data_IF_795821016963
#
_entry.id   IF_795821016963
#
_cell.length_a   1.000
_cell.length_b   1.000
_cell.length_c   1.000
_cell.angle_alpha   90.00
_cell.angle_beta   90.00
_cell.angle_gamma   90.00
#
_symmetry.space_group_name_H-M   'P 1'
#
loop_
_entity.id
_entity.type
_entity.pdbx_description
1 polymer ?
#
# COMPACT_ATOMS: atom_id res chain seq x y z
N UNK A 1 -11.25 6.19 -2.73
CA UNK A 1 -10.43 6.33 -1.57
C UNK A 1 -8.75 5.82 -1.93
N UNK A 2 -8.84 6.67 -2.92
CA UNK A 2 -7.59 6.49 -3.17
C UNK A 2 -5.89 6.72 -2.77
N UNK A 3 -5.28 6.00 -2.59
CA UNK A 3 -4.02 6.92 -1.74
C UNK A 3 -2.77 7.01 -2.70
N UNK A 4 -2.74 7.88 -3.27
CA UNK A 4 -1.06 7.97 -4.06
C UNK A 4 -0.12 8.49 -3.05
N UNK A 5 0.82 7.46 -3.61
CA UNK A 5 2.40 7.45 -3.06
C UNK A 5 3.03 7.62 -3.76
N UNK A 6 3.63 9.29 -3.80
CA UNK A 6 4.58 10.06 -4.62
C UNK A 6 5.98 10.50 -3.69
N UNK A 7 6.51 10.17 -4.00
CA UNK A 7 8.34 10.62 -4.00
C UNK A 7 8.43 11.73 -4.32
N UNK A 8 8.74 13.21 -3.74
CA UNK A 8 8.85 14.51 -4.43
C UNK A 8 10.07 14.46 -4.75
N UNK A 9 9.58 14.57 -6.53
CA UNK A 9 10.67 15.35 -7.42
C UNK A 9 10.02 15.21 -8.54
N UNK A 10 10.07 16.15 -9.38
CA UNK A 10 9.82 16.73 -10.80
C UNK A 10 10.06 16.17 -11.56
N UNK A 11 9.61 15.04 -12.10
CA UNK A 11 9.81 13.92 -13.18
C UNK A 11 10.88 14.70 -14.35
N UNK A 12 11.94 14.40 -14.34
CA UNK A 12 12.59 14.73 -16.15
C UNK A 12 11.75 13.83 -17.22
N UNK A 13 11.26 14.60 -17.94
CA UNK A 13 10.07 13.75 -19.19
C UNK A 13 10.76 12.46 -19.76
N UNK A 14 12.08 11.93 -19.49
CA UNK A 14 12.97 11.20 -20.00
C UNK A 14 12.52 9.43 -20.34
N UNK A 15 11.89 9.14 -19.72
CA UNK A 15 11.98 7.64 -18.80
C UNK A 15 11.20 7.02 -17.89
N UNK A 16 9.57 6.79 -18.30
CA UNK A 16 8.24 6.53 -17.23
C UNK A 16 7.96 5.19 -17.96
N UNK A 17 7.11 4.65 -16.98
CA UNK A 17 6.60 3.49 -17.74
C UNK A 17 5.48 2.82 -16.74
N UNK A 18 3.93 2.52 -17.43
CA UNK A 18 3.02 2.65 -17.11
C UNK A 18 3.02 1.03 -17.11
N UNK A 19 1.77 0.53 -16.10
CA UNK A 19 1.67 -0.53 -15.60
C UNK A 19 0.06 -0.58 -15.17
N UNK A 20 -0.84 -1.13 -15.60
CA UNK A 20 -2.26 -1.13 -15.22
C UNK A 20 -2.67 -2.28 -14.64
N UNK A 21 -3.71 -2.90 -14.55
CA UNK A 21 -4.55 -3.56 -13.92
C UNK A 21 -4.67 -4.94 -14.84
N UNK A 22 -4.82 -4.40 -16.21
CA UNK A 22 -4.68 -5.77 -17.76
C UNK A 22 -3.80 -6.69 -17.65
N UNK A 23 -2.64 -6.50 -17.32
CA UNK A 23 -1.82 -7.23 -18.02
C UNK A 23 -0.70 -8.12 -17.17
N UNK A 24 -1.49 -9.77 -18.00
CA UNK A 24 -1.33 -10.61 -16.69
C UNK A 24 -0.01 -11.24 -17.03
N UNK A 25 1.26 -10.44 -16.94
CA UNK A 25 2.43 -10.86 -16.82
C UNK A 25 3.10 -9.73 -16.15
N UNK A 26 3.72 -10.18 -14.71
CA UNK A 26 4.29 -9.00 -13.80
C UNK A 26 5.77 -9.54 -14.04
N UNK A 27 6.17 -10.87 -14.07
CA UNK A 27 7.01 -11.73 -13.82
C UNK A 27 8.05 -11.63 -15.14
N UNK A 28 7.36 -11.54 -16.27
CA UNK A 28 8.39 -11.59 -17.62
C UNK A 28 9.20 -10.79 -18.33
N UNK A 29 8.21 -9.50 -16.98
CA UNK A 29 9.26 -8.04 -17.65
C UNK A 29 10.04 -7.70 -17.13
N UNK A 30 10.63 -8.37 -15.94
CA UNK A 30 11.87 -7.69 -14.66
C UNK A 30 12.74 -7.85 -15.54
N UNK A 31 13.43 -8.01 -16.40
CA UNK A 31 14.91 -7.91 -16.89
C UNK A 31 15.04 -6.90 -17.78
N UNK A 32 14.35 -6.93 -18.66
CA UNK A 32 14.53 -5.46 -19.62
C UNK A 32 14.42 -3.66 -19.08
N UNK A 33 13.10 -4.17 -18.69
CA UNK A 33 12.83 -2.81 -18.03
C UNK A 33 13.62 -2.25 -17.11
N UNK A 34 14.41 -2.91 -16.02
CA UNK A 34 15.52 -2.30 -15.50
C UNK A 34 16.48 -1.46 -16.27
N UNK A 35 16.96 -1.69 -17.33
CA UNK A 35 17.82 -1.03 -17.71
C UNK A 35 17.50 0.15 -18.51
N UNK A 36 16.12 0.61 -18.78
CA UNK A 36 15.71 1.76 -19.27
C UNK A 36 15.04 2.70 -18.87
N UNK A 37 14.20 2.40 -17.30
CA UNK A 37 13.52 3.30 -16.50
C UNK A 37 13.63 3.50 -15.28
N UNK A 38 13.84 4.73 -14.92
CA UNK A 38 14.09 5.79 -13.35
C UNK A 38 12.95 5.97 -12.96
N UNK A 39 11.75 5.72 -13.35
CA UNK A 39 10.59 5.83 -12.75
C UNK A 39 9.57 5.18 -13.36
N UNK A 40 8.20 4.80 -12.05
CA UNK A 40 8.21 3.45 -12.31
C UNK A 40 6.49 3.65 -11.84
N UNK A 41 4.72 3.81 -12.54
CA UNK A 41 3.52 4.59 -12.45
C UNK A 41 2.60 3.05 -12.27
N UNK A 42 2.26 2.43 -11.14
CA UNK A 42 1.78 1.54 -11.09
C UNK A 42 0.03 2.09 -10.94
N UNK A 43 -1.26 1.43 -11.35
CA UNK A 43 -2.67 1.85 -11.00
C UNK A 43 -3.12 0.70 -10.87
N UNK A 44 -3.65 0.96 -9.38
CA UNK A 44 -4.06 -0.09 -8.46
C UNK A 44 -3.53 -1.64 -8.78
N UNK A 45 -1.99 -1.49 -8.31
CA UNK A 45 -0.97 -3.26 -8.35
C UNK A 45 -2.11 -4.27 -7.67
N UNK A 46 -2.95 -4.42 -7.08
CA UNK A 46 -3.74 -4.80 -5.90
C UNK A 46 -4.95 -5.58 -6.63
N UNK A 47 -5.23 -5.24 -7.93
CA UNK A 47 -6.49 -5.31 -8.72
C UNK A 47 -5.83 -7.16 -9.21
N UNK A 48 -6.88 -8.28 -8.90
CA UNK A 48 -6.45 -9.50 -9.63
C UNK A 48 -5.56 -9.79 -8.84
N UNK A 49 -4.81 -9.49 -7.67
CA UNK A 49 -3.63 -10.18 -6.79
C UNK A 49 -4.38 -10.80 -5.51
N UNK A 50 -4.59 -11.54 -5.46
CA UNK A 50 -4.61 -12.27 -3.98
C UNK A 50 -4.21 -11.38 -2.68
N UNK A 51 -4.46 -11.01 -1.75
CA UNK A 51 -3.74 -10.43 -0.77
C UNK A 51 -2.25 -11.06 -0.15
N UNK A 52 -1.77 -11.77 0.11
CA UNK A 52 -0.63 -12.43 0.50
C UNK A 52 0.47 -12.03 -0.46
N UNK A 53 -0.06 -12.16 -2.28
CA UNK A 53 0.97 -11.75 -3.19
C UNK A 53 0.89 -10.07 -3.18
N UNK A 54 -0.07 -9.40 -2.76
CA UNK A 54 0.45 -7.66 -2.89
C UNK A 54 1.66 -7.45 -1.31
N UNK A 55 1.59 -8.52 -0.74
CA UNK A 55 3.25 -8.42 0.38
C UNK A 55 4.04 -8.27 -0.98
N UNK A 56 4.19 -9.51 -1.58
CA UNK A 56 5.39 -9.30 -2.07
C UNK A 56 5.81 -8.26 -3.17
N UNK A 57 4.60 -7.68 -3.82
CA UNK A 57 4.72 -6.24 -4.85
C UNK A 57 5.28 -5.35 -4.11
N UNK A 58 4.77 -4.89 -2.64
CA UNK A 58 5.02 -3.62 -1.36
C UNK A 58 6.51 -4.54 -1.59
N UNK A 59 7.32 -5.44 -1.00
CA UNK A 59 8.39 -5.84 -0.83
C UNK A 59 9.16 -5.69 -2.04
N UNK A 60 9.02 -6.03 -3.51
CA UNK A 60 9.35 -5.31 -4.42
C UNK A 60 9.60 -4.14 -4.97
N UNK A 61 8.75 -3.49 -4.84
CA UNK A 61 8.72 -2.21 -4.85
C UNK A 61 9.30 -1.20 -3.87
N UNK A 62 9.52 -1.75 -2.58
CA UNK A 62 10.57 -1.40 -1.68
C UNK A 62 11.83 -1.18 -1.95
N UNK A 63 12.19 -2.63 -2.35
CA UNK A 63 13.53 -3.09 -2.89
C UNK A 63 14.01 -2.40 -4.18
N UNK A 64 13.06 -1.78 -4.87
CA UNK A 64 13.47 -0.63 -6.23
C UNK A 64 13.57 0.44 -5.63
N UNK A 65 12.63 0.89 -4.50
CA UNK A 65 12.81 2.62 -4.23
C UNK A 65 14.40 2.46 -3.58
N UNK A 66 14.77 1.77 -2.84
CA UNK A 66 16.03 1.53 -2.19
C UNK A 66 17.58 1.24 -3.40
N UNK A 67 16.85 1.21 -4.95
CA UNK A 67 17.95 1.01 -5.70
C UNK A 67 17.95 2.06 -6.32
N UNK A 68 16.96 3.12 -5.73
CA UNK A 68 17.11 4.31 -6.66
C UNK A 68 15.96 4.77 -7.68
N UNK A 69 15.03 3.43 -7.87
CA UNK A 69 13.98 3.73 -8.73
C UNK A 69 12.63 4.86 -8.34
N UNK A 70 12.09 5.86 -8.63
CA UNK A 70 11.56 6.54 -8.15
C UNK A 70 9.42 5.77 -8.28
N UNK A 71 9.04 5.48 -8.00
CA UNK A 71 7.82 4.84 -7.95
C UNK A 71 6.89 5.68 -7.31
N UNK A 72 5.49 5.74 -8.45
CA UNK A 72 4.49 6.31 -7.96
C UNK A 72 3.41 5.04 -8.14
N UNK A 73 2.51 4.82 -7.15
CA UNK A 73 1.57 3.86 -6.85
C UNK A 73 0.07 4.31 -6.49
N UNK A 74 -1.22 4.22 -7.13
CA UNK A 74 -2.15 4.53 -6.35
C UNK A 74 -2.67 2.67 -5.83
N UNK A 75 -3.41 3.24 -4.84
CA UNK A 75 -4.26 1.76 -3.84
C UNK A 75 -5.14 2.06 -3.09
N UNK A 76 -6.29 1.14 -3.93
CA UNK A 76 -7.74 0.87 -2.78
C UNK A 76 -7.48 -0.19 -1.45
N UNK A 77 -5.99 -0.78 -1.65
CA UNK A 77 -5.69 -1.71 -0.63
C UNK A 77 -5.14 -1.75 0.80
N UNK A 78 -6.04 -1.69 2.00
CA UNK A 78 -5.83 -1.71 3.26
C UNK A 78 -4.39 -2.69 3.22
N UNK A 79 -4.48 -3.80 2.42
CA UNK A 79 -3.45 -5.01 2.46
C UNK A 79 -2.09 -4.38 2.35
N UNK A 80 -2.04 -3.56 1.04
CA UNK A 80 -0.70 -2.98 0.50
C UNK A 80 -0.37 -2.03 1.82
N UNK A 81 -1.34 -0.92 2.13
CA UNK A 81 -1.03 0.46 3.33
C UNK A 81 -0.68 -0.55 4.44
N UNK A 82 -0.64 -1.46 5.17
CA UNK A 82 -0.63 -2.13 6.15
C UNK A 82 0.85 -3.19 5.83
N UNK A 83 1.20 -3.48 4.70
CA UNK A 83 2.50 -3.82 4.07
C UNK A 83 3.55 -2.45 4.47
N UNK A 84 2.96 -1.07 3.88
CA UNK A 84 4.21 -0.09 3.96
C UNK A 84 4.28 -0.12 4.75
N UNK A 85 3.22 0.17 5.89
CA UNK A 85 3.47 0.63 7.49
C UNK A 85 4.47 0.04 8.21
N UNK A 86 4.89 -1.62 7.84
CA UNK A 86 5.02 -2.28 8.30
C UNK A 86 6.99 -2.45 7.98
N UNK A 87 7.09 -1.42 6.61
CA UNK A 87 8.28 -1.15 5.84
C UNK A 87 8.85 -0.51 6.29
N UNK A 88 8.10 1.05 6.79
CA UNK A 88 8.64 2.05 7.12
C UNK A 88 8.76 2.08 8.84
N UNK A 89 8.41 1.09 9.30
CA UNK A 89 8.83 0.72 10.39
C UNK A 89 10.43 0.19 10.57
N UNK A 90 10.19 -0.70 9.78
CA UNK A 90 11.58 -1.64 9.57
C UNK A 90 11.98 -0.39 9.44
N UNK A 91 12.42 0.48 8.26
CA UNK A 91 13.20 1.94 8.60
C UNK A 91 14.07 2.77 9.52
N UNK A 92 12.99 3.03 10.52
CA UNK A 92 13.06 3.16 11.81
C UNK A 92 13.83 2.30 12.90
N UNK A 93 13.22 1.02 12.87
CA UNK A 93 14.36 0.04 13.60
C UNK A 93 15.80 -0.15 13.02
N UNK A 94 15.97 -0.12 11.58
CA UNK A 94 17.39 0.41 10.75
C UNK A 94 17.88 1.53 11.04
N UNK A 95 17.35 2.42 11.70
CA UNK A 95 18.02 3.82 11.91
C UNK A 95 18.58 3.74 13.56
N UNK A 96 17.32 3.26 14.21
CA UNK A 96 17.80 2.57 15.57
C UNK A 96 18.89 2.22 16.00
N UNK A 97 19.13 0.84 15.32
CA UNK A 97 19.63 -0.29 15.82
C UNK A 97 19.56 -0.69 14.34
N UNK A 98 21.33 -1.10 13.56
CA UNK A 98 21.38 -2.08 12.25
C UNK A 98 21.63 -3.31 12.95
N UNK A 99 21.97 -3.61 13.93
CA UNK A 99 22.43 -5.17 14.57
C UNK A 99 20.86 -5.79 14.68
N UNK A 100 20.11 -4.95 15.24
CA UNK A 100 18.72 -5.59 15.24
C UNK A 100 17.95 -5.52 14.30
N UNK A 101 17.85 -4.48 13.12
CA UNK A 101 17.74 -5.09 11.93
C UNK A 101 18.48 -6.15 11.31
N UNK A 102 19.91 -5.92 11.38
CA UNK A 102 20.36 -7.35 10.91
C UNK A 102 20.26 -8.64 11.56
N UNK A 103 19.49 -8.89 12.50
CA UNK A 103 19.46 -10.10 13.26
C UNK A 103 17.98 -10.69 12.49
N UNK A 104 17.01 -9.39 12.34
CA UNK A 104 15.88 -9.36 11.60
C UNK A 104 15.57 -10.33 10.05
N UNK A 105 16.60 -9.34 9.48
CA UNK A 105 16.59 -9.82 8.43
C UNK A 105 17.41 -11.18 8.31
N UNK A 106 18.36 -11.92 8.93
CA UNK A 106 18.81 -13.37 8.63
C UNK A 106 17.56 -14.23 9.31
N UNK A 107 16.83 -13.94 10.27
CA UNK A 107 15.81 -15.02 11.10
C UNK A 107 14.75 -15.14 10.12
N UNK A 108 14.66 -13.99 9.42
CA UNK A 108 13.27 -14.13 8.43
C UNK A 108 13.68 -14.44 6.83
N UNK A 109 15.03 -14.76 6.31
CA UNK A 109 15.40 -14.86 5.41
C UNK A 109 15.04 -13.08 4.15
N UNK A 110 15.68 -12.69 4.87
CA UNK A 110 14.46 -11.07 3.90
C UNK A 110 15.58 -10.47 3.93
N UNK A 111 15.80 -9.57 2.33
CA UNK A 111 17.19 -8.82 1.95
C UNK A 111 16.64 -7.89 2.65
N UNK A 112 18.67 -7.62 3.12
CA UNK A 112 18.93 -6.00 3.81
C UNK A 112 18.37 -4.96 3.08
N UNK A 113 17.86 -4.74 2.14
CA UNK A 113 17.10 -3.60 1.30
C UNK A 113 16.04 -3.51 1.49
N UNK A 114 15.20 -4.52 2.13
CA UNK A 114 13.83 -4.64 2.66
C UNK A 114 13.23 -3.87 4.05
N UNK A 115 13.29 -2.28 3.31
CA UNK A 115 12.85 -1.58 4.19
C UNK A 115 12.43 0.04 3.38
N UNK A 116 11.60 0.98 4.01
CA UNK A 116 11.74 2.34 3.41
C UNK A 116 11.67 3.45 4.90
N UNK A 117 12.52 4.43 4.35
CA UNK A 117 12.51 5.90 5.11
C UNK A 117 11.39 6.70 4.75
N UNK A 118 10.75 7.63 6.07
CA UNK A 118 9.77 8.58 5.78
C UNK A 118 10.06 9.60 4.75
N UNK A 119 11.62 9.94 4.75
CA UNK A 119 12.32 10.56 3.70
C UNK A 119 12.00 10.36 2.49
N UNK A 120 11.72 9.16 1.96
CA UNK A 120 11.65 8.22 0.82
C UNK A 120 9.75 8.23 0.71
N UNK A 121 9.51 8.27 1.25
CA UNK A 121 7.64 8.56 0.93
C UNK A 121 6.94 9.21 1.10
N UNK A 122 6.27 9.60 0.37
CA UNK A 122 4.80 11.03 0.28
C UNK A 122 3.85 9.92 0.04
N UNK A 123 3.03 10.13 0.80
CA UNK A 123 1.04 9.51 0.95
C UNK A 123 0.57 11.08 0.41
N UNK A 124 -0.71 10.91 -0.24
CA UNK A 124 -1.62 11.73 -0.65
C UNK A 124 -2.90 10.76 -0.51
N UNK A 125 -3.73 11.29 0.32
CA UNK A 125 -5.80 10.81 0.67
C UNK A 125 -6.24 11.43 -0.04
N UNK A 126 -6.92 10.99 -1.26
CA UNK A 126 -7.94 11.38 -2.39
C UNK A 126 -9.44 11.18 -1.44
N UNK A 127 -10.12 12.49 -0.65
CA UNK A 127 -11.41 12.29 -0.41
C UNK A 127 -12.32 13.02 -0.93
N UNK A 128 -13.68 13.11 -1.33
CA UNK A 128 -14.52 13.62 -1.87
C UNK A 128 -15.06 14.51 -0.58
N UNK A 129 -15.52 15.84 -0.97
CA UNK A 129 -16.27 16.58 -0.03
C UNK A 129 -16.88 17.73 -1.17
N UNK A 130 -18.45 18.29 -0.74
CA UNK A 130 -19.43 18.83 -1.51
C UNK A 130 -19.12 18.58 -2.82
N UNK A 131 -18.75 17.51 -3.70
CA UNK A 131 -18.90 17.13 -4.99
C UNK A 131 -17.44 17.91 -5.70
N UNK A 132 -16.41 18.39 -4.21
CA UNK A 132 -15.13 18.31 -5.35
C UNK A 132 -14.07 17.18 -4.56
N UNK A 133 -12.86 17.39 -5.28
CA UNK A 133 -12.06 16.20 -4.55
C UNK A 133 -10.88 17.05 -3.56
N UNK A 134 -10.52 16.60 -2.23
CA UNK A 134 -9.72 17.15 -1.67
C UNK A 134 -8.53 16.56 -1.82
N UNK A 135 -7.24 16.54 -1.82
CA UNK A 135 -5.76 15.69 -1.44
C UNK A 135 -5.34 16.29 -0.11
N UNK A 136 -5.14 15.56 0.75
CA UNK A 136 -4.66 15.50 2.04
C UNK A 136 -3.64 14.61 2.05
N UNK A 137 -2.32 15.51 2.21
CA UNK A 137 -1.16 14.70 2.55
C UNK A 137 -1.16 14.06 3.87
N UNK A 138 -0.86 12.85 4.11
CA UNK A 138 -0.81 11.93 5.15
C UNK A 138 0.60 11.87 5.89
N UNK A 139 0.89 11.74 7.42
CA UNK A 139 2.12 11.97 8.44
C UNK A 139 2.13 10.48 7.91
N UNK A 140 3.41 10.25 7.85
CA UNK A 140 3.88 8.89 7.96
C UNK A 140 4.53 8.59 9.31
N UNK A 141 4.83 9.66 10.20
CA UNK A 141 5.54 9.94 11.63
C UNK A 141 4.14 8.53 12.32
N UNK A 142 3.10 8.08 12.74
CA UNK A 142 2.00 7.33 13.12
C UNK A 142 1.66 6.47 12.19
N UNK A 143 1.91 6.43 10.91
CA UNK A 143 1.24 5.53 9.57
C UNK A 143 0.13 5.58 8.99
N UNK A 144 0.11 4.87 7.80
CA UNK A 144 -0.95 5.42 6.95
C UNK A 144 -2.54 4.90 7.35
N UNK A 145 -3.28 5.49 7.69
CA UNK A 145 -4.49 5.12 8.47
C UNK A 145 -5.14 4.58 7.48
N UNK A 146 -6.19 2.98 7.87
CA UNK A 146 -6.95 2.06 7.35
C UNK A 146 -8.30 2.72 7.39
N UNK A 147 -8.63 3.99 7.20
CA UNK A 147 -9.76 4.77 7.10
C UNK A 147 -11.31 4.17 6.55
N UNK A 148 -10.86 3.35 5.25
CA UNK A 148 -11.51 2.94 4.90
C UNK A 148 -12.49 1.55 4.81
N UNK A 149 -11.81 0.54 5.45
CA UNK A 149 -11.78 -0.30 6.15
C UNK A 149 -12.13 -0.09 7.25
N UNK A 150 -12.09 0.32 8.13
CA UNK A 150 -12.32 0.63 9.38
C UNK A 150 -14.19 1.31 9.50
N UNK A 151 -14.26 2.12 8.23
CA UNK A 151 -16.04 2.50 8.10
C UNK A 151 -16.68 1.24 7.36
N UNK A 152 -16.22 0.72 7.09
CA UNK A 152 -16.91 -0.35 5.95
C UNK A 152 -17.55 -1.18 6.62
N UNK A 153 -16.39 -2.02 7.51
CA UNK A 153 -16.29 -2.56 8.78
C UNK A 153 -17.74 -2.43 9.65
N UNK A 154 -17.62 -1.32 9.95
CA UNK A 154 -18.61 -0.22 11.08
C UNK A 154 -20.05 -0.40 10.49
N UNK A 155 -20.13 0.08 9.48
CA UNK A 155 -21.02 0.19 8.48
C UNK A 155 -22.29 -1.58 8.00
N UNK A 156 -21.24 -2.26 7.77
CA UNK A 156 -21.46 -4.04 8.02
C UNK A 156 -21.83 -4.67 9.04
N UNK A 157 -21.41 -4.25 10.50
CA UNK A 157 -21.62 -4.15 11.67
C UNK A 157 -23.11 -3.81 12.06
N UNK A 158 -23.06 -2.29 11.74
CA UNK A 158 -24.53 -1.50 12.33
C UNK A 158 -25.42 -2.31 11.31
N UNK A 159 -25.14 -2.40 9.95
CA UNK A 159 -25.97 -3.10 9.38
C UNK A 159 -26.79 -4.44 9.58
N UNK A 160 -25.79 -5.25 9.82
CA UNK A 160 -26.28 -6.40 10.81
C UNK A 160 -27.25 -6.96 12.19
N UNK A 161 -26.37 -5.72 12.77
CA UNK A 161 -27.44 -5.30 13.99
C UNK A 161 -28.93 -4.68 14.14
N UNK A 162 -29.25 -3.84 12.97
CA UNK A 162 -30.34 -3.48 12.39
C UNK A 162 -31.09 -5.16 11.61
N UNK A 163 -30.87 -5.51 11.36
CA UNK A 163 -31.03 -7.08 10.66
C UNK A 163 -31.64 -8.41 11.89
N UNK A 164 -31.03 -8.14 12.44
CA UNK A 164 -31.00 -8.98 13.79
C UNK A 164 -31.96 -8.33 14.60
N UNK A 165 -32.18 -7.11 15.24
CA UNK A 165 -33.30 -6.81 15.37
C UNK A 165 -34.53 -6.77 14.82
N UNK A 166 -34.77 -6.49 13.52
CA UNK A 166 -35.72 -6.94 12.56
C UNK A 166 -35.79 -8.37 12.82
N UNK A 167 -34.96 -9.65 12.40
CA UNK A 167 -35.35 -10.61 12.70
C UNK A 167 -35.68 -11.48 14.24
N UNK A 168 -35.18 -10.76 15.75
CA UNK A 168 -36.28 -10.85 16.74
C UNK A 168 -37.07 -10.55 16.64
N UNK A 169 -37.96 -9.17 15.90
CA UNK A 169 -39.08 -8.77 15.73
C UNK A 169 -40.09 -9.76 15.36
N UNK A 170 -39.80 -10.54 13.96
CA UNK A 170 -40.46 -11.12 13.34
C UNK A 170 -40.34 -12.86 14.13
N UNK A 171 -39.62 -12.88 15.29
CA UNK A 171 -39.50 -14.31 15.82
C UNK A 171 -38.79 -15.52 14.82
N UNK A 172 -37.83 -15.11 14.59
CA UNK A 172 -36.57 -15.94 13.45
C UNK A 172 -35.91 -16.03 14.28
N UNK A 173 -35.35 -17.51 15.00
CA UNK A 173 -34.27 -17.48 15.56
C UNK A 173 -33.21 -17.79 14.70
N UNK A 174 -32.24 -17.32 14.34
CA UNK A 174 -30.93 -17.22 13.19
C UNK A 174 -29.80 -17.38 14.07
N UNK A 175 -28.98 -18.41 13.92
CA UNK A 175 -27.68 -18.61 14.62
C UNK A 175 -26.93 -17.90 12.79
N UNK A 176 -26.99 -17.24 12.50
CA UNK A 176 -26.30 -16.62 11.28
C UNK A 176 -25.77 -14.77 11.70
#
# INVERSE_FOLDING_TARGET
>A
MGIALIQPLILPPARAAFMGANTTSPIGMYRDFYRQYNSLLFEEPEAHVHPKKQFLVMDMLARCCNKGMLIQMTTHSDYMLGRMNQLLLLGKIKQASEASFGQFCEAHLHNKNLYLTDHQVGAYYFKREEGKVVIEKQDLAEGLPFSSFEQTVKDQMDLSADISEVAEQLGIVSNL
#
